data_IF_801517892055
#
_entry.id   IF_801517892055
#
_cell.length_a   1.000
_cell.length_b   1.000
_cell.length_c   1.000
_cell.angle_alpha   90.00
_cell.angle_beta   90.00
_cell.angle_gamma   90.00
#
_symmetry.space_group_name_H-M   'P 1'
#
loop_
_entity.id
_entity.type
_entity.pdbx_description
1 polymer ?
#
# COMPACT_ATOMS: atom_id res chain seq x y z
N UNK A 1 29.06 39.61 -6.36
CA UNK A 1 28.37 38.67 -7.14
C UNK A 1 27.03 38.22 -6.29
N UNK A 2 26.15 38.51 -6.70
CA UNK A 2 24.92 38.11 -5.93
C UNK A 2 24.61 36.71 -6.18
N UNK A 3 24.51 35.82 -5.30
CA UNK A 3 24.11 34.42 -5.25
C UNK A 3 23.01 34.19 -5.57
N UNK A 4 22.16 32.93 -6.27
CA UNK A 4 21.39 32.90 -7.03
C UNK A 4 20.21 32.80 -5.23
N UNK A 5 19.23 33.36 -5.30
CA UNK A 5 17.88 33.13 -4.09
C UNK A 5 17.42 31.80 -4.77
N UNK A 6 17.37 30.53 -4.19
CA UNK A 6 16.57 29.72 -4.55
C UNK A 6 15.07 30.17 -3.27
N UNK A 7 13.60 30.32 -4.17
CA UNK A 7 12.82 30.31 -3.55
C UNK A 7 12.96 29.01 -2.09
N UNK A 8 12.39 29.31 -1.17
CA UNK A 8 12.13 28.18 0.21
C UNK A 8 10.73 28.14 -0.11
N UNK A 9 10.72 27.01 -0.66
CA UNK A 9 8.88 25.99 -1.25
C UNK A 9 9.13 25.10 0.24
N UNK A 10 8.16 25.61 1.44
CA UNK A 10 8.01 24.21 2.02
C UNK A 10 6.77 23.58 1.79
N UNK A 11 6.58 22.43 0.55
CA UNK A 11 5.77 21.47 0.19
C UNK A 11 4.56 21.37 1.47
N UNK A 12 3.49 21.97 1.28
CA UNK A 12 2.30 21.45 1.62
C UNK A 12 1.75 20.57 1.06
N UNK A 13 2.04 18.65 1.65
CA UNK A 13 1.46 17.84 0.62
C UNK A 13 -0.02 17.26 2.22
N UNK A 14 -0.78 17.67 1.77
CA UNK A 14 -2.04 16.82 2.06
C UNK A 14 -2.90 16.36 1.38
N UNK A 15 -2.88 15.25 2.15
CA UNK A 15 -3.34 13.55 1.77
C UNK A 15 -4.34 13.28 2.51
N UNK A 16 -5.58 12.97 1.36
CA UNK A 16 -6.88 12.96 2.15
C UNK A 16 -7.06 11.30 2.24
N UNK A 17 -7.66 10.50 3.00
CA UNK A 17 -8.14 9.39 2.98
C UNK A 17 -8.32 8.58 1.49
N UNK A 18 -9.15 9.39 0.78
CA UNK A 18 -9.73 9.11 -0.11
C UNK A 18 -8.11 8.85 -1.24
N UNK A 19 -7.06 9.77 -1.33
CA UNK A 19 -6.20 10.01 -2.18
C UNK A 19 -5.25 8.41 -1.32
N UNK A 20 -4.97 8.14 -0.08
CA UNK A 20 -4.43 6.84 0.48
C UNK A 20 -4.98 6.11 0.13
N UNK A 21 -6.22 5.81 0.12
CA UNK A 21 -6.78 4.45 -0.65
C UNK A 21 -5.98 4.15 -2.04
N UNK A 22 -6.41 5.45 -2.80
CA UNK A 22 -6.09 5.44 -4.13
C UNK A 22 -4.53 4.95 -4.48
N UNK A 23 -3.89 5.55 -3.67
CA UNK A 23 -2.40 5.39 -3.41
C UNK A 23 -2.11 3.95 -2.77
N UNK A 24 -2.71 2.90 -2.34
CA UNK A 24 -2.45 1.64 -1.70
C UNK A 24 -3.27 0.99 -2.65
N UNK A 25 -4.10 0.97 -3.11
CA UNK A 25 -4.79 0.28 -4.32
C UNK A 25 -3.53 0.02 -5.50
N UNK A 26 -2.92 1.14 -6.29
CA UNK A 26 -2.12 1.55 -6.83
C UNK A 26 -0.85 0.86 -6.39
N UNK A 27 -0.22 0.08 -5.09
CA UNK A 27 0.79 -0.28 -4.92
C UNK A 27 0.59 -1.91 -4.52
N UNK A 28 -0.64 -2.14 -4.89
CA UNK A 28 -0.99 -3.52 -4.75
C UNK A 28 -0.74 -3.96 -5.82
N UNK A 29 -1.03 -3.08 -7.19
CA UNK A 29 -1.15 -3.21 -8.45
C UNK A 29 0.56 -3.53 -9.10
N UNK A 30 1.04 -2.53 -8.69
CA UNK A 30 2.37 -2.42 -8.57
C UNK A 30 3.21 -3.66 -8.22
N UNK A 31 2.77 -4.25 -7.15
CA UNK A 31 3.53 -5.39 -6.78
C UNK A 31 2.81 -6.97 -7.32
N UNK A 32 1.74 -6.51 -7.65
CA UNK A 32 0.90 -7.83 -8.97
C UNK A 32 1.73 -7.30 -10.15
N UNK A 33 2.49 -6.16 -10.75
CA UNK A 33 2.91 -6.25 -11.77
C UNK A 33 4.27 -7.03 -11.74
N UNK A 34 4.76 -6.23 -10.36
CA UNK A 34 6.42 -6.94 -10.21
C UNK A 34 6.48 -8.62 -10.26
N UNK A 35 5.34 -9.38 -9.88
CA UNK A 35 5.33 -10.69 -9.49
C UNK A 35 5.22 -11.05 -10.77
N UNK A 36 4.68 -10.42 -11.64
CA UNK A 36 4.21 -11.15 -13.43
C UNK A 36 5.85 -11.12 -13.88
N UNK A 37 6.41 -9.95 -13.73
CA UNK A 37 7.88 -10.52 -14.07
C UNK A 37 9.10 -11.69 -13.29
N UNK A 38 8.44 -11.73 -12.43
CA UNK A 38 8.69 -13.03 -11.44
C UNK A 38 8.79 -14.50 -12.37
N UNK A 39 7.42 -14.09 -12.61
CA UNK A 39 6.91 -15.56 -13.37
C UNK A 39 7.89 -16.35 -14.45
N UNK A 40 7.54 -14.67 -15.40
CA UNK A 40 8.04 -14.77 -16.65
C UNK A 40 10.06 -14.99 -16.48
N UNK A 41 10.55 -14.79 -15.29
CA UNK A 41 12.32 -14.91 -15.52
C UNK A 41 12.05 -16.14 -14.99
N UNK A 42 10.97 -16.56 -14.40
CA UNK A 42 11.26 -18.46 -13.78
C UNK A 42 10.60 -19.51 -14.81
N UNK A 43 10.28 -18.73 -16.50
CA UNK A 43 9.56 -19.73 -17.16
C UNK A 43 11.15 -19.25 -18.32
N UNK A 44 11.49 -18.15 -18.74
CA UNK A 44 12.43 -18.12 -19.07
C UNK A 44 13.90 -18.89 -18.41
N UNK A 45 14.08 -19.32 -17.07
CA UNK A 45 14.98 -19.76 -16.93
C UNK A 45 14.61 -21.13 -16.94
N UNK A 46 13.44 -21.88 -16.78
CA UNK A 46 13.24 -23.04 -17.69
C UNK A 46 13.70 -23.41 -19.02
N UNK A 47 13.37 -22.18 -20.04
CA UNK A 47 13.45 -22.44 -21.42
C UNK A 47 15.12 -22.11 -21.73
N UNK A 48 15.91 -21.57 -21.25
CA UNK A 48 16.91 -21.29 -20.89
C UNK A 48 17.81 -22.59 -20.77
N UNK A 49 17.55 -23.84 -19.91
CA UNK A 49 18.10 -24.81 -19.40
C UNK A 49 17.95 -26.17 -20.55
N UNK A 50 16.54 -25.87 -20.97
CA UNK A 50 15.90 -26.79 -21.78
C UNK A 50 16.14 -26.74 -23.47
N UNK A 51 17.21 -25.49 -23.36
CA UNK A 51 17.64 -25.01 -25.02
C UNK A 51 16.53 -24.44 -25.75
N UNK A 52 15.58 -24.30 -25.66
CA UNK A 52 14.46 -23.50 -26.06
C UNK A 52 13.98 -22.16 -25.55
N UNK A 53 15.02 -21.38 -25.23
CA UNK A 53 14.56 -19.81 -25.14
C UNK A 53 14.79 -19.29 -26.50
N UNK A 54 14.15 -18.60 -27.14
CA UNK A 54 14.56 -18.05 -28.55
C UNK A 54 15.59 -17.09 -28.21
N UNK A 55 16.14 -16.94 -29.96
CA UNK A 55 17.50 -16.30 -29.78
C UNK A 55 19.04 -16.53 -28.55
N UNK A 56 18.62 -17.65 -27.81
CA UNK A 56 19.83 -17.97 -27.02
C UNK A 56 20.15 -19.61 -27.07
N UNK A 57 21.34 -19.64 -27.83
CA UNK A 57 21.83 -20.81 -27.81
C UNK A 57 22.41 -21.14 -26.98
N UNK A 58 22.41 -22.53 -26.18
CA UNK A 58 23.48 -22.88 -25.18
C UNK A 58 24.41 -24.61 -25.06
N UNK A 59 25.57 -24.41 -24.85
CA UNK A 59 26.30 -25.81 -24.96
C UNK A 59 25.51 -26.64 -23.75
N UNK A 60 25.36 -25.71 -22.63
CA UNK A 60 24.82 -26.74 -21.31
C UNK A 60 23.80 -27.90 -21.60
N UNK A 61 24.27 -28.89 -21.01
CA UNK A 61 23.48 -30.43 -21.31
C UNK A 61 23.19 -30.54 -20.06
N UNK A 62 22.04 -30.30 -19.03
CA UNK A 62 21.52 -30.50 -17.84
C UNK A 62 21.54 -31.75 -17.92
N UNK A 63 22.21 -32.24 -16.93
CA UNK A 63 21.53 -33.81 -16.09
C UNK A 63 20.03 -33.97 -15.72
N UNK A 64 19.60 -35.11 -15.13
CA UNK A 64 18.17 -35.11 -14.61
C UNK A 64 18.38 -34.51 -13.34
N UNK A 65 19.36 -34.73 -12.66
CA UNK A 65 19.58 -34.16 -11.10
C UNK A 65 19.25 -32.43 -11.61
N UNK A 66 19.99 -31.57 -12.36
CA UNK A 66 19.87 -30.66 -12.53
C UNK A 66 18.72 -29.92 -12.78
N UNK A 67 18.01 -30.47 -13.80
CA UNK A 67 16.62 -30.32 -14.45
C UNK A 67 16.11 -30.31 -13.23
N UNK A 68 16.07 -31.08 -12.33
CA UNK A 68 15.05 -31.57 -10.95
C UNK A 68 15.36 -30.45 -9.72
N UNK A 69 16.80 -30.11 -9.55
CA UNK A 69 17.10 -29.08 -8.53
C UNK A 69 16.35 -27.58 -9.34
N UNK A 70 16.58 -27.35 -10.32
CA UNK A 70 15.80 -26.42 -10.97
C UNK A 70 14.35 -25.69 -11.14
N UNK A 71 13.78 -27.13 -11.16
CA UNK A 71 12.21 -27.16 -11.14
C UNK A 71 11.81 -27.38 -9.62
N UNK A 72 13.06 -27.96 -8.91
CA UNK A 72 12.21 -27.59 -7.38
C UNK A 72 12.15 -26.24 -6.66
N UNK A 73 13.21 -25.54 -7.59
CA UNK A 73 13.40 -24.09 -7.08
C UNK A 73 12.71 -23.18 -7.82
N UNK A 74 11.99 -23.54 -9.13
CA UNK A 74 11.43 -22.80 -9.94
C UNK A 74 9.95 -23.04 -9.03
N UNK A 75 8.97 -24.37 -8.59
CA UNK A 75 8.00 -24.70 -7.75
C UNK A 75 8.08 -23.71 -6.47
N UNK A 76 9.36 -23.96 -5.77
CA UNK A 76 9.42 -23.10 -4.28
C UNK A 76 8.89 -21.55 -4.76
N UNK A 77 9.95 -21.01 -5.77
CA UNK A 77 9.53 -19.63 -6.26
C UNK A 77 7.93 -19.37 -6.19
N UNK A 78 7.30 -19.98 -7.15
CA UNK A 78 5.82 -19.99 -7.46
C UNK A 78 4.83 -20.00 -6.18
N UNK A 79 5.35 -21.08 -5.37
CA UNK A 79 4.72 -21.58 -4.19
C UNK A 79 5.06 -20.08 -3.08
N UNK A 80 6.29 -19.04 -2.97
CA UNK A 80 5.77 -18.04 -1.89
C UNK A 80 5.75 -17.33 -2.91
N UNK A 81 4.92 -16.80 -4.34
CA UNK A 81 4.16 -16.39 -5.03
C UNK A 81 2.81 -16.69 -4.74
N UNK A 82 2.32 -17.43 -4.54
CA UNK A 82 1.36 -18.04 -4.55
C UNK A 82 0.52 -17.45 -2.66
N UNK A 83 1.32 -17.56 -2.02
CA UNK A 83 1.21 -17.27 -0.79
C UNK A 83 0.93 -15.85 -0.52
N UNK A 84 2.04 -15.03 -1.06
CA UNK A 84 1.52 -13.24 -1.66
C UNK A 84 1.05 -13.36 -2.56
N UNK A 85 -0.11 -13.56 -2.75
CA UNK A 85 -1.36 -13.23 -3.84
C UNK A 85 -2.23 -13.10 -2.67
N UNK A 86 -2.35 -14.32 -1.82
CA UNK A 86 -2.74 -14.05 -0.99
C UNK A 86 -3.27 -12.91 0.02
N UNK A 87 -1.87 -12.63 0.35
CA UNK A 87 -1.29 -11.68 1.70
C UNK A 87 -2.02 -10.09 0.59
N UNK A 88 -1.85 -10.37 -0.58
CA UNK A 88 -2.40 -9.36 -1.80
C UNK A 88 -3.73 -9.11 -1.93
N UNK A 89 -4.40 -10.27 -1.96
CA UNK A 89 -5.85 -10.44 -1.64
C UNK A 89 -6.52 -9.76 -0.46
N UNK A 90 -5.96 -10.30 0.81
CA UNK A 90 -6.20 -9.49 1.98
C UNK A 90 -5.78 -8.23 1.98
N UNK A 91 -5.15 -7.79 1.87
CA UNK A 91 -4.90 -5.83 1.17
C UNK A 91 -5.12 -5.49 0.39
N UNK A 92 -6.15 -6.02 -0.38
CA UNK A 92 -7.46 -5.60 -1.45
C UNK A 92 -8.48 -5.19 -0.79
N UNK A 93 -8.68 -6.63 0.12
CA UNK A 93 -10.21 -6.43 0.58
C UNK A 93 -10.18 -5.21 1.84
N UNK A 94 -9.34 -5.34 2.53
CA UNK A 94 -9.18 -4.38 3.56
C UNK A 94 -8.68 -2.61 3.08
N UNK A 95 -8.57 -2.78 2.37
CA UNK A 95 -8.45 -1.71 1.39
C UNK A 95 -9.87 -1.01 0.85
N UNK A 96 -10.68 -1.92 0.28
CA UNK A 96 -11.97 -1.90 -0.30
C UNK A 96 -13.12 -1.77 0.66
N UNK A 97 -12.92 -2.25 2.01
CA UNK A 97 -13.46 -2.10 2.96
C UNK A 97 -13.39 -0.74 4.26
N UNK A 98 -12.33 -0.13 3.58
CA UNK A 98 -12.00 1.01 4.50
C UNK A 98 -13.19 2.32 4.06
N UNK A 99 -13.51 2.58 5.04
CA UNK A 99 -15.14 4.12 5.36
C UNK A 99 -14.06 5.18 4.93
N UNK A 100 -14.35 5.71 3.98
CA UNK A 100 -13.62 6.56 3.55
C UNK A 100 -14.41 8.03 3.97
N UNK A 101 -15.90 7.65 4.49
CA UNK A 101 -16.67 8.65 4.85
C UNK A 101 -16.28 9.32 6.05
N UNK A 102 -15.65 8.81 7.12
CA UNK A 102 -15.39 9.07 8.18
C UNK A 102 -14.47 9.81 8.77
N UNK A 103 -14.50 11.22 9.07
CA UNK A 103 -13.72 12.29 9.47
C UNK A 103 -12.94 11.91 10.39
N UNK A 104 -11.74 12.91 10.78
CA UNK A 104 -10.51 12.21 12.07
C UNK A 104 -11.51 12.82 13.40
N UNK A 105 -11.52 12.11 14.48
CA UNK A 105 -11.83 12.93 15.92
C UNK A 105 -11.90 13.91 16.07
N UNK A 106 -12.76 15.11 16.29
CA UNK A 106 -12.06 16.19 16.56
C UNK A 106 -10.64 16.66 17.39
N UNK A 107 -10.35 17.98 17.42
CA UNK A 107 -9.18 18.05 18.79
C UNK A 107 -10.05 18.19 19.97
N UNK A 108 -9.61 17.45 21.24
CA UNK A 108 -10.13 17.63 22.49
C UNK A 108 -10.45 19.08 22.62
N UNK A 109 -11.45 19.61 23.67
CA UNK A 109 -11.27 20.89 24.33
C UNK A 109 -10.79 20.96 25.00
N UNK A 110 -9.95 22.66 24.85
CA UNK A 110 -9.68 23.39 25.80
C UNK A 110 -9.67 23.09 26.98
N UNK A 111 -9.02 22.90 27.95
CA UNK A 111 -8.83 22.92 29.53
C UNK A 111 -9.19 24.05 29.82
N UNK A 112 -9.84 24.02 30.93
CA UNK A 112 -10.94 24.62 31.59
C UNK A 112 -9.88 25.64 32.10
N UNK A 113 -9.91 26.83 32.71
CA UNK A 113 -9.10 27.51 33.27
C UNK A 113 -9.15 27.53 34.90
N UNK A 114 -7.48 27.18 34.88
CA UNK A 114 -7.17 27.08 36.69
C UNK A 114 -8.22 27.98 37.46
N UNK A 115 -8.49 27.33 38.33
CA UNK A 115 -9.50 28.25 39.84
C UNK A 115 -8.59 29.26 40.59
N UNK A 116 -8.99 30.08 41.11
CA UNK A 116 -7.90 30.88 41.94
C UNK A 116 -6.98 30.50 42.79
N UNK A 117 -6.06 31.13 42.77
CA UNK A 117 -5.22 30.19 43.97
C UNK A 117 -6.21 30.02 45.58
N UNK A 118 -5.75 29.11 45.77
CA UNK A 118 -6.45 28.56 47.17
C UNK A 118 -7.51 27.84 47.09
N UNK A 119 -8.55 28.00 45.81
CA UNK A 119 -9.44 27.19 45.76
C UNK A 119 -9.54 25.85 45.07
N UNK A 120 -11.15 24.71 44.98
CA UNK A 120 -10.51 23.80 44.24
C UNK A 120 -10.40 23.30 43.30
N UNK A 121 -9.75 22.67 42.53
CA UNK A 121 -9.93 22.62 40.86
C UNK A 121 -11.31 22.88 40.48
N UNK A 122 -10.96 24.07 39.07
CA UNK A 122 -11.85 24.28 37.95
C UNK A 122 -13.07 22.62 37.48
N UNK A 123 -13.61 23.52 37.09
CA UNK A 123 -14.21 21.98 36.16
C UNK A 123 -13.68 21.82 34.74
N UNK A 124 -13.97 20.48 34.94
CA UNK A 124 -13.64 20.31 33.36
C UNK A 124 -13.80 20.76 32.24
N UNK A 125 -13.21 21.16 31.05
CA UNK A 125 -13.91 21.55 29.48
C UNK A 125 -14.92 21.05 29.21
N UNK A 126 -15.22 21.81 28.20
CA UNK A 126 -16.12 21.15 27.61
C UNK A 126 -15.45 20.06 26.25
N UNK A 127 -16.14 18.73 26.12
CA UNK A 127 -16.29 17.99 24.76
C UNK A 127 -16.03 19.01 23.63
N UNK A 128 -14.63 18.82 23.08
CA UNK A 128 -14.51 19.17 21.71
C UNK A 128 -15.77 19.40 20.66
N UNK A 129 -16.33 19.69 19.46
CA UNK A 129 -17.37 19.40 18.92
C UNK A 129 -16.90 18.27 18.37
N UNK A 130 -18.20 17.44 18.25
CA UNK A 130 -17.90 16.32 17.29
C UNK A 130 -17.75 16.79 15.59
N UNK A 131 -17.49 15.83 14.75
CA UNK A 131 -16.37 15.89 13.44
C UNK A 131 -17.80 16.40 12.52
N UNK A 132 -17.32 16.63 11.38
CA UNK A 132 -18.14 16.99 10.35
C UNK A 132 -18.98 15.99 9.87
N UNK A 133 -20.57 15.75 10.08
CA UNK A 133 -20.97 14.71 8.91
C UNK A 133 -20.70 14.48 7.84
N UNK A 134 -20.44 13.25 7.55
CA UNK A 134 -19.66 12.46 6.24
C UNK A 134 -20.25 13.32 4.79
N UNK A 135 -20.20 12.74 3.82
CA UNK A 135 -20.55 13.53 2.59
C UNK A 135 -21.71 12.31 2.21
N UNK A 136 -22.61 13.24 2.05
CA UNK A 136 -24.37 12.14 1.81
C UNK A 136 -24.23 11.02 0.55
N UNK A 137 -24.19 9.62 0.61
CA UNK A 137 -24.06 8.50 0.13
C UNK A 137 -24.97 8.63 -1.47
N UNK A 138 -24.14 8.26 -2.68
CA UNK A 138 -24.27 8.31 -3.86
C UNK A 138 -25.92 8.02 -3.82
N UNK A 139 -27.01 8.61 -4.33
CA UNK A 139 -28.08 8.29 -5.00
C UNK A 139 -27.91 7.31 -6.36
N UNK A 140 -28.78 6.02 -5.33
CA UNK A 140 -28.72 4.61 -6.23
C UNK A 140 -29.40 4.40 -7.60
N UNK A 141 -28.67 4.42 -8.86
CA UNK A 141 -29.04 4.12 -10.06
C UNK A 141 -30.26 3.34 -10.41
N UNK A 142 -31.84 4.41 -10.80
CA UNK A 142 -32.85 4.26 -10.97
C UNK A 142 -32.19 2.91 -11.78
N UNK A 143 -33.41 1.63 -11.36
CA UNK A 143 -33.88 0.34 -12.78
C UNK A 143 -34.52 1.33 -13.57
#
# INVERSE_FOLDING_TARGET
>A
MSQANIPNISPNISITREDAVNLLLSSIALEELGLSHIINAEGEKLQYVLGTLPGVSTSFQPSISDLLTINNSVRDTINVIGKKEWILNEKLENVLNTDVTRGPTGSAGATGPTGPSGGPPGPAGATGPQGPAGPTGAVGASG
#
